data_IF_741221060367
#
_entry.id   IF_741221060367
#
_cell.length_a   1.000
_cell.length_b   1.000
_cell.length_c   1.000
_cell.angle_alpha   90.00
_cell.angle_beta   90.00
_cell.angle_gamma   90.00
#
_symmetry.space_group_name_H-M   'P 1'
#
loop_
_entity.id
_entity.type
_entity.pdbx_description
1 polymer ?
#
# COMPACT_ATOMS: atom_id res chain seq x y z
N UNK A 1 -18.66 -56.58 12.34
CA UNK A 1 -18.80 -55.54 12.80
C UNK A 1 -17.50 -54.77 12.01
N UNK A 2 -18.17 -53.97 10.83
CA UNK A 2 -17.26 -53.11 10.35
C UNK A 2 -17.42 -51.53 10.63
N UNK A 3 -16.74 -51.05 11.18
CA UNK A 3 -16.26 -49.76 11.71
C UNK A 3 -16.41 -48.82 9.93
N UNK A 4 -17.73 -48.05 9.62
CA UNK A 4 -17.24 -47.19 8.66
C UNK A 4 -16.23 -45.79 8.90
N UNK A 5 -15.11 -45.23 8.41
CA UNK A 5 -13.90 -44.50 8.10
C UNK A 5 -15.04 -43.77 7.66
N UNK A 6 -15.58 -42.91 8.50
CA UNK A 6 -15.92 -41.22 8.37
C UNK A 6 -14.44 -40.30 7.32
N UNK A 7 -14.36 -40.55 6.70
CA UNK A 7 -13.45 -39.50 5.57
C UNK A 7 -14.00 -37.78 5.30
N UNK A 8 -13.88 -37.42 6.55
CA UNK A 8 -14.14 -35.80 6.39
C UNK A 8 -13.00 -35.22 5.50
N UNK A 9 -13.52 -34.88 4.44
CA UNK A 9 -12.84 -33.93 3.54
C UNK A 9 -12.73 -32.62 4.50
N UNK A 10 -11.76 -31.84 4.13
CA UNK A 10 -11.43 -30.53 4.59
C UNK A 10 -12.79 -29.93 4.11
N UNK A 11 -13.54 -29.44 4.86
CA UNK A 11 -14.45 -27.98 3.89
C UNK A 11 -13.67 -27.02 3.46
N UNK A 12 -13.20 -27.23 1.92
CA UNK A 12 -12.76 -26.00 1.39
C UNK A 12 -13.43 -24.95 1.81
N UNK A 13 -12.58 -23.82 2.46
CA UNK A 13 -13.59 -22.43 2.66
C UNK A 13 -13.55 -21.35 1.47
N UNK A 14 -15.28 -21.49 0.64
CA UNK A 14 -15.04 -20.76 -0.33
C UNK A 14 -15.56 -19.27 0.20
N UNK A 15 -14.98 -18.91 0.82
CA UNK A 15 -15.13 -17.37 1.22
C UNK A 15 -14.55 -16.23 0.65
N UNK A 16 -14.59 -15.59 -0.30
CA UNK A 16 -13.84 -14.62 -0.76
C UNK A 16 -12.46 -14.25 0.04
N UNK A 17 -11.54 -14.39 -0.41
CA UNK A 17 -10.23 -13.69 0.77
C UNK A 17 -10.05 -13.04 0.38
N UNK A 18 -10.47 -11.38 1.18
CA UNK A 18 -10.27 -10.21 0.62
C UNK A 18 -8.87 -9.87 1.32
N UNK A 19 -8.12 -9.26 0.49
CA UNK A 19 -6.76 -8.76 1.26
C UNK A 19 -7.10 -7.15 0.89
N UNK A 20 -6.48 -6.16 2.11
CA UNK A 20 -6.31 -4.93 1.58
C UNK A 20 -5.18 -4.49 1.52
N UNK A 21 -4.69 -4.31 0.35
CA UNK A 21 -3.68 -3.66 -0.47
C UNK A 21 -3.31 -1.99 -0.16
N UNK A 22 -2.47 -1.62 0.61
CA UNK A 22 -1.63 -0.10 0.11
C UNK A 22 -0.69 0.23 -0.71
N UNK A 23 -1.00 0.47 -1.60
CA UNK A 23 0.15 0.78 -2.66
C UNK A 23 0.58 2.05 -3.65
N UNK A 24 1.50 2.13 -4.32
CA UNK A 24 1.92 3.46 -5.10
C UNK A 24 3.26 3.45 -4.99
N UNK A 25 4.07 3.95 -5.75
CA UNK A 25 5.39 4.41 -6.24
C UNK A 25 6.32 4.58 -4.34
N UNK A 26 7.45 4.21 -4.28
CA UNK A 26 8.28 4.51 -3.04
C UNK A 26 7.92 6.42 -2.64
N UNK A 27 7.38 6.20 -1.59
CA UNK A 27 7.65 8.09 -1.32
C UNK A 27 6.20 8.41 -1.46
N UNK A 28 5.48 7.69 -1.78
CA UNK A 28 3.87 8.59 -2.26
C UNK A 28 2.77 8.68 -1.28
N UNK A 29 3.35 8.31 -0.20
CA UNK A 29 2.59 8.56 0.85
C UNK A 29 1.85 6.87 1.68
N UNK A 30 2.30 5.87 1.30
CA UNK A 30 1.92 4.59 1.53
C UNK A 30 2.00 4.58 3.22
N UNK A 31 3.39 4.80 3.90
CA UNK A 31 3.17 4.75 5.27
C UNK A 31 1.94 5.41 5.79
N UNK A 32 1.97 6.10 5.43
CA UNK A 32 0.86 7.07 6.51
C UNK A 32 -0.60 6.50 6.14
N UNK A 33 -0.67 5.96 4.79
CA UNK A 33 -1.93 5.35 4.44
C UNK A 33 -2.33 3.99 5.86
N UNK A 34 -1.00 2.99 5.65
CA UNK A 34 -0.96 2.49 6.31
C UNK A 34 -1.55 2.53 7.73
N UNK A 35 -0.70 3.95 8.33
CA UNK A 35 -1.11 4.19 9.42
C UNK A 35 -2.60 4.80 10.06
N UNK A 36 -3.21 5.28 8.72
CA UNK A 36 -4.36 5.47 8.92
C UNK A 36 -5.42 4.25 9.18
N UNK A 37 -5.19 3.21 8.14
CA UNK A 37 -5.83 1.70 8.52
C UNK A 37 -5.63 1.29 9.94
N UNK A 38 -4.29 1.03 10.03
CA UNK A 38 -4.62 0.88 11.50
C UNK A 38 -5.07 1.52 12.70
N UNK A 39 -4.98 2.76 12.96
CA UNK A 39 -5.63 3.61 13.73
C UNK A 39 -7.15 3.60 13.54
N UNK A 40 -7.94 3.44 12.46
CA UNK A 40 -8.95 3.06 11.80
C UNK A 40 -9.27 1.74 12.45
N UNK A 41 -8.51 1.03 12.73
CA UNK A 41 -8.81 -0.80 13.34
C UNK A 41 -8.70 -1.67 12.50
N UNK A 42 -8.11 -1.11 11.52
CA UNK A 42 -7.63 -2.49 9.89
C UNK A 42 -6.74 -3.23 10.91
N UNK A 43 -6.89 -4.89 11.24
CA UNK A 43 -5.47 -5.34 11.33
C UNK A 43 -4.57 -5.06 10.40
N UNK A 44 -3.19 -5.02 10.79
CA UNK A 44 -2.12 -5.02 9.58
C UNK A 44 -1.27 -6.14 9.82
N UNK A 45 -0.81 -6.89 8.73
CA UNK A 45 -0.04 -7.03 7.86
C UNK A 45 1.77 -6.93 7.77
N UNK A 46 2.34 -6.63 9.25
CA UNK A 46 3.39 -6.51 8.98
C UNK A 46 4.31 -7.13 9.91
N UNK A 47 6.22 -7.20 9.73
CA UNK A 47 7.08 -7.60 10.65
C UNK A 47 7.33 -7.07 11.43
N UNK A 48 7.68 -5.95 11.51
CA UNK A 48 7.61 -5.10 12.64
C UNK A 48 9.70 -4.27 12.44
N UNK A 49 10.41 -5.37 11.65
CA UNK A 49 11.81 -5.09 11.73
C UNK A 49 12.30 -3.92 11.08
N UNK A 50 11.33 -2.81 10.88
CA UNK A 50 11.72 -1.64 10.17
C UNK A 50 11.32 -0.52 11.05
N UNK A 51 11.98 0.01 11.69
CA UNK A 51 11.64 0.72 12.78
C UNK A 51 11.06 2.65 12.31
N UNK A 52 10.39 3.35 12.90
CA UNK A 52 10.28 4.55 12.67
C UNK A 52 11.55 5.34 12.52
N UNK A 53 11.49 6.39 11.65
CA UNK A 53 13.10 7.02 11.80
C UNK A 53 12.36 8.50 11.44
N UNK A 54 13.58 9.67 11.32
CA UNK A 54 13.38 11.01 10.40
C UNK A 54 12.74 10.69 8.91
N UNK A 55 13.37 9.88 8.48
CA UNK A 55 12.61 10.08 6.89
C UNK A 55 11.08 9.10 6.77
N UNK A 56 10.66 8.78 8.03
CA UNK A 56 9.36 7.81 7.82
C UNK A 56 9.02 7.52 9.45
N UNK A 57 8.24 9.12 9.83
CA UNK A 57 8.15 8.77 11.30
C UNK A 57 6.65 8.22 11.58
N UNK A 58 6.03 8.09 10.41
CA UNK A 58 4.84 7.23 10.32
C UNK A 58 5.28 5.69 10.84
N UNK A 59 6.59 4.92 10.67
CA UNK A 59 6.59 3.72 10.87
C UNK A 59 6.66 3.14 9.05
N UNK A 60 7.20 1.80 8.87
CA UNK A 60 7.34 2.13 7.58
C UNK A 60 6.28 0.86 7.11
N UNK A 61 5.55 0.15 7.85
CA UNK A 61 4.55 -1.23 7.94
C UNK A 61 5.56 -2.59 6.78
N UNK A 62 6.57 -2.69 6.51
CA UNK A 62 7.14 -3.09 5.61
C UNK A 62 6.42 -4.87 6.23
N UNK A 63 6.53 -5.96 5.03
CA UNK A 63 6.35 -6.70 5.36
C UNK A 63 7.33 -7.76 4.41
N UNK A 64 8.44 -8.63 4.89
CA UNK A 64 9.30 -9.08 3.89
C UNK A 64 9.17 -9.95 3.03
N UNK A 65 8.10 -10.65 3.37
CA UNK A 65 7.55 -11.70 2.77
C UNK A 65 6.64 -11.24 1.11
N UNK A 66 6.22 -9.94 0.79
CA UNK A 66 5.97 -9.41 -0.34
C UNK A 66 7.06 -9.26 -1.09
N UNK A 67 8.12 -8.78 -0.52
CA UNK A 67 9.38 -9.02 -1.71
C UNK A 67 9.80 -10.28 -2.41
N UNK A 68 9.16 -10.99 -1.79
CA UNK A 68 9.15 -12.68 -2.62
C UNK A 68 8.18 -12.97 -3.58
N UNK A 69 7.63 -11.70 -3.67
CA UNK A 69 5.88 -11.94 -4.41
C UNK A 69 6.44 -12.59 -5.81
N UNK A 70 7.43 -11.73 -6.52
CA UNK A 70 7.85 -12.00 -7.64
C UNK A 70 8.41 -13.77 -7.77
N UNK A 71 8.94 -13.89 -6.92
CA UNK A 71 9.45 -15.20 -6.69
C UNK A 71 8.14 -16.66 -6.68
N UNK A 72 7.35 -16.35 -6.35
CA UNK A 72 5.86 -16.97 -6.44
C UNK A 72 5.63 -17.88 -4.97
N UNK A 73 6.32 -16.76 -3.95
CA UNK A 73 6.42 -17.17 -2.34
C UNK A 73 4.80 -16.25 -1.92
N UNK A 74 4.21 -17.46 -2.12
CA UNK A 74 2.09 -16.84 -1.78
C UNK A 74 1.87 -17.17 -0.44
N UNK A 75 2.26 -17.81 0.65
CA UNK A 75 1.73 -19.08 2.07
C UNK A 75 1.70 -17.66 2.41
N UNK A 76 1.88 -16.58 2.42
CA UNK A 76 1.38 -15.46 3.32
C UNK A 76 0.55 -14.93 3.21
N UNK A 77 -0.54 -15.31 2.46
CA UNK A 77 -2.09 -14.74 1.76
C UNK A 77 -2.70 -15.32 2.56
N UNK A 78 -2.12 -16.87 3.16
CA UNK A 78 -3.23 -17.20 4.16
C UNK A 78 -3.68 -17.21 5.08
N UNK A 79 -2.80 -15.74 5.82
CA UNK A 79 -2.87 -15.26 7.09
C UNK A 79 -3.39 -13.14 6.96
N UNK A 80 -3.38 -13.52 5.51
CA UNK A 80 -3.75 -12.23 4.69
C UNK A 80 -5.50 -11.70 4.48
N UNK A 81 -6.07 -12.59 5.35
CA UNK A 81 -7.62 -12.47 4.98
C UNK A 81 -8.42 -11.38 5.34
N UNK A 82 -8.87 -10.34 5.19
CA UNK A 82 -9.50 -8.97 6.42
C UNK A 82 -8.26 -8.19 6.99
N UNK A 83 -7.16 -8.31 6.36
CA UNK A 83 -5.99 -7.76 6.54
C UNK A 83 -5.54 -6.81 5.74
N UNK A 84 -4.57 -5.77 6.32
CA UNK A 84 -3.89 -4.37 5.31
C UNK A 84 -2.48 -5.04 5.43
N UNK A 85 -2.43 -4.85 4.02
CA UNK A 85 -0.11 -5.08 3.67
C UNK A 85 -0.02 -4.12 2.68
N UNK A 86 1.11 -3.30 2.70
CA UNK A 86 1.83 -2.72 2.19
C UNK A 86 2.43 -3.50 1.08
N UNK A 87 2.39 -3.28 -0.14
CA UNK A 87 3.05 -3.23 -1.78
C UNK A 87 3.54 -2.57 -2.45
N UNK A 88 4.23 -2.49 -3.05
CA UNK A 88 5.06 -1.68 -4.03
C UNK A 88 4.47 -1.82 -5.37
N UNK A 89 3.89 -0.62 -5.89
CA UNK A 89 3.03 -0.80 -7.19
C UNK A 89 4.01 -1.89 -8.24
N UNK A 90 5.44 -1.99 -8.32
CA UNK A 90 5.48 -2.54 -9.06
C UNK A 90 5.48 -4.57 -9.05
N UNK A 91 4.94 -4.99 -8.14
CA UNK A 91 4.62 -6.18 -7.48
C UNK A 91 3.65 -6.41 -7.63
N UNK A 92 2.62 -5.64 -7.51
CA UNK A 92 0.93 -5.86 -7.67
C UNK A 92 0.84 -6.47 -8.66
N UNK A 93 1.65 -6.75 -10.09
CA UNK A 93 1.05 -7.48 -11.29
C UNK A 93 1.33 -9.29 -10.91
N UNK A 94 2.27 -9.64 -10.04
CA UNK A 94 2.62 -10.91 -9.17
C UNK A 94 1.36 -11.46 -8.24
N UNK A 95 0.01 -10.68 -7.76
CA UNK A 95 -0.67 -10.86 -7.11
C UNK A 95 -1.55 -12.18 -8.00
N UNK A 96 -2.01 -13.36 -6.81
CA UNK A 96 -2.87 -14.20 -7.55
C UNK A 96 -4.29 -14.14 -7.90
N UNK A 97 -4.60 -14.57 -8.87
CA UNK A 97 -6.20 -14.60 -9.13
C UNK A 97 -7.32 -14.91 -8.54
N UNK A 98 -6.54 -15.93 -7.88
CA UNK A 98 -7.33 -16.77 -6.79
C UNK A 98 -8.35 -16.06 -5.57
N UNK A 99 -7.69 -14.91 -5.74
CA UNK A 99 -8.02 -13.97 -4.18
C UNK A 99 -8.85 -12.85 -4.35
N UNK A 100 -9.32 -12.13 -4.26
CA UNK A 100 -9.82 -10.84 -4.07
C UNK A 100 -9.20 -9.76 -3.37
N UNK A 101 -9.03 -8.62 -4.15
CA UNK A 101 -7.88 -7.44 -3.52
C UNK A 101 -8.98 -6.27 -3.41
N UNK A 102 -8.53 -5.43 -2.15
CA UNK A 102 -9.31 -3.67 -2.38
C UNK A 102 -7.96 -2.95 -2.69
N UNK A 103 -7.73 -2.60 -3.32
CA UNK A 103 -6.81 -1.63 -3.46
C UNK A 103 -6.59 0.11 -3.22
N UNK A 104 -6.21 -0.04 -2.37
CA UNK A 104 -5.77 1.67 -2.00
C UNK A 104 -4.41 2.18 -2.45
N UNK A 105 -4.61 2.95 -3.95
CA UNK A 105 -3.50 3.15 -4.64
C UNK A 105 -2.92 4.81 -4.47
N UNK A 106 -2.11 5.03 -3.71
CA UNK A 106 -1.51 6.43 -3.22
C UNK A 106 -0.34 6.89 -4.64
N UNK A 107 -0.75 8.32 -4.81
CA UNK A 107 -0.81 9.09 -6.35
C UNK A 107 -0.36 10.21 -5.32
N UNK A 108 1.29 10.53 -6.05
CA UNK A 108 1.97 12.06 -5.68
C UNK A 108 2.27 12.47 -6.96
N UNK A 109 2.74 13.58 -7.02
CA UNK A 109 3.49 14.53 -7.79
C UNK A 109 4.60 13.40 -7.75
N UNK A 110 5.38 13.31 -9.30
CA UNK A 110 6.35 12.91 -9.20
C UNK A 110 7.62 13.51 -8.85
N UNK A 111 7.51 14.82 -9.28
CA UNK A 111 8.82 15.85 -8.89
C UNK A 111 8.66 15.67 -6.79
N UNK A 112 7.80 15.65 -6.53
CA UNK A 112 7.35 15.88 -5.01
C UNK A 112 8.40 14.17 -4.60
N UNK A 113 7.77 13.06 -5.08
CA UNK A 113 8.72 11.59 -4.99
C UNK A 113 10.18 11.90 -5.01
N UNK A 114 10.80 12.52 -6.10
CA UNK A 114 12.23 12.28 -6.49
C UNK A 114 12.93 13.47 -5.33
N UNK A 115 11.97 14.87 -5.09
CA UNK A 115 13.10 15.59 -4.17
C UNK A 115 13.08 14.44 -2.63
N UNK A 116 11.84 14.03 -2.72
CA UNK A 116 11.72 13.37 -0.97
C UNK A 116 12.83 12.09 -1.17
N UNK A 117 12.83 11.81 -2.41
CA UNK A 117 14.13 10.65 -2.82
C UNK A 117 15.47 11.51 -2.26
N UNK A 118 15.87 11.89 -2.95
CA UNK A 118 16.77 12.76 -2.93
C UNK A 118 17.43 13.32 -1.51
N UNK A 119 16.36 13.98 -0.67
CA UNK A 119 16.86 13.68 0.84
C UNK A 119 16.98 12.76 1.40
N UNK A 120 16.08 11.58 1.41
CA UNK A 120 16.85 10.51 2.08
C UNK A 120 17.82 10.13 1.60
N UNK A 121 18.55 9.98 0.45
CA UNK A 121 19.67 9.68 -0.41
C UNK A 121 20.91 10.26 0.51
N UNK A 122 21.12 11.78 0.54
CA UNK A 122 21.74 12.69 1.35
C UNK A 122 21.88 12.05 2.76
N UNK A 123 20.70 12.05 2.90
CA UNK A 123 21.12 11.99 4.85
C UNK A 123 21.67 10.59 5.53
N UNK A 124 21.51 9.86 4.22
CA UNK A 124 22.56 8.63 3.93
C UNK A 124 23.86 8.34 3.36
N UNK A 125 24.22 9.19 3.56
CA UNK A 125 25.28 9.46 2.40
C UNK A 125 25.30 8.56 1.02
N UNK A 126 24.65 8.52 0.78
CA UNK A 126 24.13 7.90 -0.80
C UNK A 126 24.07 8.59 -1.78
N UNK A 127 24.35 8.29 -2.71
CA UNK A 127 24.35 9.25 -4.18
C UNK A 127 23.27 8.09 -5.06
N UNK A 128 22.76 9.15 -5.64
CA UNK A 128 21.31 8.50 -6.84
C UNK A 128 22.54 8.46 -7.99
N UNK A 129 21.84 6.84 -8.27
CA UNK A 129 22.65 6.39 -9.76
C UNK A 129 22.29 6.89 -10.76
N UNK A 130 20.99 7.54 -10.95
CA UNK A 130 19.98 8.08 -11.95
C UNK A 130 20.11 9.38 -12.06
N UNK A 131 20.16 9.78 -12.92
CA UNK A 131 19.44 11.36 -13.18
C UNK A 131 17.80 11.63 -13.15
N UNK A 132 17.41 12.59 -12.71
CA UNK A 132 16.33 12.97 -12.39
C UNK A 132 15.30 12.73 -12.97
N UNK A 133 15.52 13.16 -14.29
CA UNK A 133 14.45 13.34 -15.62
C UNK A 133 14.43 11.64 -16.30
N UNK A 134 15.69 11.05 -16.11
CA UNK A 134 15.42 9.60 -16.29
C UNK A 134 14.18 8.93 -15.42
N UNK A 135 14.83 9.08 -14.49
CA UNK A 135 13.88 8.42 -13.09
C UNK A 135 12.20 8.95 -13.17
N UNK A 136 12.25 10.13 -13.57
CA UNK A 136 10.65 10.74 -13.88
C UNK A 136 10.06 9.96 -14.86
N UNK A 137 10.77 9.75 -15.87
CA UNK A 137 10.12 9.39 -17.57
C UNK A 137 10.10 7.82 -16.79
N UNK A 138 10.75 6.78 -16.43
CA UNK A 138 10.39 5.62 -15.97
C UNK A 138 9.32 5.60 -15.05
N UNK A 139 8.99 6.33 -13.78
CA UNK A 139 7.64 6.38 -13.02
C UNK A 139 6.35 6.77 -13.83
N UNK A 140 6.30 7.94 -14.75
CA UNK A 140 5.43 7.83 -15.51
C UNK A 140 4.96 6.50 -16.60
N UNK A 141 5.94 6.34 -16.61
CA UNK A 141 6.00 4.66 -17.89
C UNK A 141 5.36 3.82 -17.23
N UNK A 142 6.04 3.63 -16.09
CA UNK A 142 5.18 2.77 -14.70
C UNK A 142 4.18 3.02 -14.33
N UNK A 143 3.65 4.16 -14.14
CA UNK A 143 2.31 4.45 -13.53
C UNK A 143 1.26 4.36 -14.60
N UNK A 144 1.71 4.43 -15.63
CA UNK A 144 1.07 4.28 -16.86
C UNK A 144 0.36 2.94 -16.96
N UNK A 145 1.27 2.17 -16.83
CA UNK A 145 1.30 0.64 -17.44
C UNK A 145 0.14 -0.38 -15.91
N UNK A 146 1.00 0.21 -14.68
CA UNK A 146 0.12 -0.12 -13.87
C UNK A 146 -1.34 0.19 -13.87
N UNK A 147 -1.32 1.17 -13.59
CA UNK A 147 -2.81 1.56 -13.85
C UNK A 147 -3.59 1.32 -15.10
N UNK A 148 -3.10 1.12 -16.19
CA UNK A 148 -3.96 0.24 -17.35
C UNK A 148 -3.77 -1.31 -17.11
N UNK A 149 -3.22 -2.14 -16.11
CA UNK A 149 -3.31 -3.05 -15.79
C UNK A 149 -4.12 -3.33 -14.72
N UNK A 150 -3.95 -2.64 -13.56
CA UNK A 150 -5.48 -2.62 -12.51
C UNK A 150 -6.74 -2.60 -13.04
N UNK A 151 -6.75 -1.63 -13.95
CA UNK A 151 -8.38 -1.23 -14.94
C UNK A 151 -8.95 -2.73 -15.52
N UNK A 152 -7.91 -3.43 -15.77
CA UNK A 152 -8.21 -4.96 -16.32
C UNK A 152 -8.28 -6.36 -15.10
N UNK A 153 -8.03 -5.96 -14.22
CA UNK A 153 -8.29 -6.72 -13.39
C UNK A 153 -9.47 -7.34 -12.91
N UNK A 154 -10.16 -8.30 -12.79
CA UNK A 154 -11.69 -8.94 -12.23
C UNK A 154 -11.87 -9.15 -11.22
N UNK A 155 -10.55 -9.11 -10.55
CA UNK A 155 -10.45 -9.28 -9.10
C UNK A 155 -9.88 -8.42 -7.95
N UNK A 156 -9.84 -7.39 -8.45
CA UNK A 156 -9.19 -6.03 -7.91
C UNK A 156 -9.79 -4.89 -7.99
N UNK A 157 -10.87 -4.72 -6.95
CA UNK A 157 -11.05 -3.02 -6.77
C UNK A 157 -10.03 -2.27 -6.09
N UNK A 158 -9.98 -0.53 -7.20
CA UNK A 158 -8.97 -0.14 -6.48
C UNK A 158 -9.82 1.75 -6.65
N UNK A 159 -8.93 1.97 -5.33
CA UNK A 159 -9.33 3.83 -5.11
C UNK A 159 -8.16 4.38 -5.20
N UNK A 160 -8.14 5.23 -6.10
CA UNK A 160 -6.74 5.88 -6.32
C UNK A 160 -6.66 7.24 -5.34
N UNK A 161 -5.95 7.68 -4.29
CA UNK A 161 -5.81 8.45 -3.60
C UNK A 161 -4.43 9.64 -3.73
N UNK A 162 -5.18 10.85 -4.13
CA UNK A 162 -4.27 11.61 -4.06
C UNK A 162 -3.58 12.20 -2.48
N UNK A 163 -2.42 12.01 -2.33
CA UNK A 163 -1.66 12.25 -1.01
C UNK A 163 -2.19 13.57 -0.74
N UNK A 164 -1.82 14.53 -1.74
CA UNK A 164 -1.76 16.23 -1.68
C UNK A 164 -2.96 16.86 -0.74
N UNK A 165 -4.47 15.83 -1.81
CA UNK A 165 -5.58 16.24 -1.68
C UNK A 165 -6.33 15.69 -0.06
N UNK A 166 -5.36 14.13 -0.03
CA UNK A 166 -5.65 13.91 1.18
C UNK A 166 -5.14 14.61 2.52
N UNK A 167 -3.75 14.80 2.38
CA UNK A 167 -3.75 15.69 3.95
C UNK A 167 -4.05 16.96 3.99
N UNK A 168 -4.69 17.65 2.98
CA UNK A 168 -5.83 18.87 2.89
C UNK A 168 -6.96 18.52 3.47
N UNK A 169 -7.70 16.94 3.11
CA UNK A 169 -9.14 17.20 3.18
C UNK A 169 -9.32 16.07 4.20
N UNK A 170 -8.40 15.59 5.45
CA UNK A 170 -8.17 13.92 5.91
C UNK A 170 -9.67 13.32 6.19
N UNK A 171 -10.39 14.42 6.58
CA UNK A 171 -12.04 13.74 6.80
C UNK A 171 -12.60 13.18 5.56
N UNK A 172 -12.87 13.71 4.36
CA UNK A 172 -13.36 13.33 2.93
C UNK A 172 -12.56 12.23 3.40
N UNK A 173 -11.41 12.10 2.85
CA UNK A 173 -10.71 11.09 2.35
C UNK A 173 -10.92 10.25 3.10
N UNK A 174 -10.92 10.27 4.05
CA UNK A 174 -10.91 8.79 5.23
C UNK A 174 -12.68 8.71 5.13
N UNK A 175 -13.51 9.40 4.91
CA UNK A 175 -14.95 8.69 4.74
C UNK A 175 -15.09 7.75 3.09
N UNK A 176 -14.67 8.47 2.36
CA UNK A 176 -14.41 8.01 0.77
C UNK A 176 -13.71 6.38 1.07
N UNK A 177 -12.47 5.91 1.69
CA UNK A 177 -11.92 4.80 2.07
C UNK A 177 -12.53 3.99 2.74
N UNK A 178 -13.10 4.68 3.71
CA UNK A 178 -14.40 3.73 4.47
C UNK A 178 -15.60 3.11 3.42
N UNK A 179 -15.53 3.96 2.93
CA UNK A 179 -16.87 3.43 1.90
C UNK A 179 -16.16 2.20 0.63
N UNK A 180 -15.18 2.68 0.34
CA UNK A 180 -14.34 2.00 -0.48
C UNK A 180 -14.20 0.34 0.05
N UNK A 181 -13.82 0.26 1.10
CA UNK A 181 -13.45 -0.54 2.04
C UNK A 181 -14.78 -1.76 2.38
N UNK A 182 -15.88 -1.07 2.49
CA UNK A 182 -16.88 -1.99 2.57
C UNK A 182 -16.67 -2.05 4.43
N UNK A 183 -15.75 -2.36 5.24
CA UNK A 183 -16.09 -2.64 6.33
C UNK A 183 -15.60 -1.55 7.33
N UNK A 184 -16.58 -1.79 8.54
CA UNK A 184 -16.14 -0.80 9.65
C UNK A 184 -14.72 -0.45 10.12
N UNK A 185 -14.58 0.88 10.48
CA UNK A 185 -13.47 1.43 10.33
C UNK A 185 -14.06 2.85 11.09
N UNK A 186 -13.07 2.97 12.04
CA UNK A 186 -13.41 4.81 12.72
C UNK A 186 -12.47 5.53 12.11
N UNK A 187 -13.30 6.37 11.02
CA UNK A 187 -12.81 7.37 10.26
C UNK A 187 -12.23 8.83 11.38
N UNK A 188 -13.17 9.04 12.02
CA UNK A 188 -12.28 9.82 12.67
C UNK A 188 -10.74 9.58 13.92
N UNK A 189 -10.52 8.72 13.99
CA UNK A 189 -9.18 8.05 14.11
C UNK A 189 -7.66 8.31 12.78
N UNK A 190 -8.44 7.99 11.80
CA UNK A 190 -8.24 7.70 10.80
C UNK A 190 -7.77 8.73 9.77
N UNK A 191 -9.09 9.97 9.70
CA UNK A 191 -8.58 11.79 9.55
C UNK A 191 -7.52 12.31 10.68
N UNK A 192 -7.07 11.59 11.79
CA UNK A 192 -6.12 12.31 12.37
C UNK A 192 -4.64 12.21 12.39
N UNK A 193 -4.71 11.26 11.73
CA UNK A 193 -3.21 10.74 11.05
C UNK A 193 -2.53 11.72 10.11
N UNK A 194 -3.05 12.55 9.50
CA UNK A 194 -2.54 13.18 8.30
C UNK A 194 -1.90 14.36 9.07
N UNK A 195 -0.45 14.85 8.91
CA UNK A 195 -0.13 15.65 8.88
C UNK A 195 0.17 16.84 8.29
N UNK A 196 -0.02 18.10 8.16
CA UNK A 196 0.95 18.86 7.23
C UNK A 196 2.13 19.23 7.61
N UNK A 197 2.95 19.20 8.89
CA UNK A 197 4.13 19.44 8.73
C UNK A 197 4.95 18.43 8.38
N UNK A 198 4.64 17.19 8.50
CA UNK A 198 4.92 16.15 7.11
C UNK A 198 5.49 16.18 6.11
N UNK A 199 4.71 17.37 5.13
CA UNK A 199 4.22 17.55 4.03
C UNK A 199 5.50 18.15 3.77
N UNK A 200 6.56 17.94 3.55
CA UNK A 200 7.67 18.69 3.89
C UNK A 200 8.75 19.27 1.87
N UNK A 201 7.89 18.12 1.18
CA UNK A 201 8.43 18.78 -0.41
C UNK A 201 7.38 18.94 -1.14
N UNK A 202 6.81 20.09 -1.49
CA UNK A 202 5.38 20.71 -1.64
C UNK A 202 6.06 21.14 -3.16
N UNK A 203 5.56 21.16 -3.99
CA UNK A 203 5.99 21.23 -5.46
C UNK A 203 6.04 22.93 -6.35
N UNK A 204 6.03 23.58 -5.03
CA UNK A 204 5.91 25.27 -4.80
C UNK A 204 6.93 25.30 -4.30
N UNK A 205 8.09 24.98 -3.36
CA UNK A 205 9.36 24.73 -2.65
C UNK A 205 10.82 24.85 -3.43
N UNK A 206 10.93 24.23 -4.74
CA UNK A 206 11.76 24.20 -5.81
C UNK A 206 11.75 25.88 -6.18
N UNK A 207 12.15 26.71 -5.23
CA UNK A 207 13.13 27.97 -5.98
C UNK A 207 14.62 27.55 -5.93
#
# INVERSE_FOLDING_TARGET
MLRKLFSHSPVVDKTPKNVIVVSGLPRSGTSMMMKMLAEGGVPVLTDEIRNADEDNPNGYYEFEPVKQLADGQLSWLANANGKVVKIISALLEYLPGDHHYKVIFMERAIREILASQQKMLSRRNEKSATVDEVMQKQFEQHLAAIKFWLARQPNIDVIFVEYNKLITNPDEYSVKIAEFLGIPVNVEKMSSVPNERLYRNRAGDAR
#
